data_IF_613743991095
#
_entry.id   IF_613743991095
#
_cell.length_a   1.000
_cell.length_b   1.000
_cell.length_c   1.000
_cell.angle_alpha   90.00
_cell.angle_beta   90.00
_cell.angle_gamma   90.00
#
_symmetry.space_group_name_H-M   'P 1'
#
loop_
_entity.id
_entity.type
_entity.pdbx_description
1 polymer ?
#
# COMPACT_ATOMS: atom_id res chain seq x y z
N UNK A 1 1.62 8.94 -14.55
CA UNK A 1 2.28 7.50 -13.79
C UNK A 1 1.48 6.69 -12.74
N UNK A 2 1.53 7.47 -11.32
CA UNK A 2 0.75 7.19 -10.59
C UNK A 2 -0.67 6.48 -10.84
N UNK A 3 -1.87 7.48 -11.57
CA UNK A 3 -2.88 6.52 -12.31
C UNK A 3 -2.61 5.28 -12.60
N UNK A 4 -1.22 5.20 -13.53
CA UNK A 4 -1.20 3.28 -14.25
C UNK A 4 -1.07 2.32 -12.99
N UNK A 5 -0.59 2.88 -12.02
CA UNK A 5 -0.16 2.03 -10.51
C UNK A 5 -1.17 1.39 -10.21
N UNK A 6 -2.25 2.89 -10.08
CA UNK A 6 -3.41 2.39 -9.28
C UNK A 6 -4.42 1.56 -10.29
N UNK A 7 -4.36 1.43 -11.79
CA UNK A 7 -4.88 0.85 -12.65
C UNK A 7 -4.51 -0.48 -12.58
N UNK A 8 -3.38 -1.05 -12.18
CA UNK A 8 -2.93 -1.91 -12.61
C UNK A 8 -3.24 -2.80 -10.92
N UNK A 9 -3.27 -1.99 -9.90
CA UNK A 9 -3.50 -2.42 -8.45
C UNK A 9 -5.27 -2.92 -8.25
N UNK A 10 -5.59 -2.05 -9.19
CA UNK A 10 -7.42 -2.33 -9.21
C UNK A 10 -8.05 -3.91 -9.87
N UNK A 11 -6.97 -3.74 -10.94
CA UNK A 11 -6.68 -5.17 -12.21
C UNK A 11 -5.98 -6.61 -10.92
N UNK A 12 -5.23 -6.34 -10.45
CA UNK A 12 -4.33 -7.46 -9.56
C UNK A 12 -5.19 -7.52 -8.35
N UNK A 13 -6.06 -6.71 -7.81
CA UNK A 13 -6.72 -7.16 -6.76
C UNK A 13 -7.80 -7.69 -7.14
N UNK A 14 -8.81 -7.34 -8.46
CA UNK A 14 -9.75 -8.08 -8.60
C UNK A 14 -9.23 -9.54 -9.29
N UNK A 15 -7.85 -9.50 -9.65
CA UNK A 15 -7.26 -11.12 -9.82
C UNK A 15 -6.97 -12.04 -8.89
N UNK A 16 -6.60 -11.52 -7.68
CA UNK A 16 -6.50 -11.65 -6.32
C UNK A 16 -7.33 -12.23 -5.46
N UNK A 17 -8.60 -11.49 -5.72
CA UNK A 17 -10.17 -11.90 -5.01
C UNK A 17 -10.36 -13.78 -5.95
N UNK A 18 -10.14 -13.85 -7.08
CA UNK A 18 -10.52 -15.04 -7.92
C UNK A 18 -9.83 -16.13 -8.09
N UNK A 19 -8.29 -15.96 -7.29
CA UNK A 19 -7.93 -17.42 -7.13
C UNK A 19 -6.50 -17.31 -6.45
N UNK A 20 -6.46 -18.72 -5.35
CA UNK A 20 -5.54 -19.21 -5.79
C UNK A 20 -6.00 -20.85 -5.37
N UNK A 21 -5.31 -21.65 -5.94
CA UNK A 21 -3.37 -22.07 -5.78
C UNK A 21 -2.75 -22.44 -7.32
N UNK A 22 -1.32 -21.93 -7.16
CA UNK A 22 -0.23 -22.30 -7.74
C UNK A 22 0.02 -22.12 -9.25
N UNK A 23 1.26 -22.33 -9.18
CA UNK A 23 2.14 -21.05 -9.92
C UNK A 23 2.54 -21.84 -11.79
N UNK A 24 2.05 -20.86 -12.29
CA UNK A 24 3.12 -20.94 -14.11
C UNK A 24 3.27 -19.54 -14.60
N UNK A 25 4.86 -19.23 -14.78
CA UNK A 25 5.86 -18.17 -15.63
C UNK A 25 4.44 -17.61 -16.57
N UNK A 26 5.42 -16.33 -16.42
CA UNK A 26 5.18 -15.30 -18.04
C UNK A 26 5.57 -13.99 -17.23
N UNK A 27 6.67 -13.67 -18.02
CA UNK A 27 7.65 -12.23 -18.08
C UNK A 27 6.79 -11.55 -19.35
N UNK A 28 6.09 -10.28 -19.41
CA UNK A 28 6.40 -9.49 -20.42
C UNK A 28 6.85 -8.18 -19.89
N UNK A 29 7.63 -7.64 -20.03
CA UNK A 29 7.95 -6.21 -19.56
C UNK A 29 7.83 -5.84 -20.83
N UNK A 30 6.88 -4.74 -21.09
CA UNK A 30 6.93 -3.20 -21.90
C UNK A 30 6.79 -2.10 -20.89
N UNK A 31 8.51 -1.58 -20.93
CA UNK A 31 8.40 -0.17 -20.20
C UNK A 31 8.43 0.89 -21.61
N UNK A 32 7.62 1.78 -21.63
CA UNK A 32 6.93 2.36 -22.26
C UNK A 32 7.97 3.91 -21.66
N UNK A 33 8.63 4.31 -21.53
CA UNK A 33 9.71 5.54 -21.29
C UNK A 33 9.23 6.31 -22.15
N UNK A 34 8.34 7.49 -21.98
CA UNK A 34 8.11 8.49 -22.99
C UNK A 34 8.99 9.94 -22.33
N UNK A 35 10.14 10.35 -22.47
CA UNK A 35 10.88 11.32 -22.29
C UNK A 35 10.60 12.48 -23.06
N UNK A 36 10.40 13.72 -22.79
CA UNK A 36 9.91 14.91 -23.63
C UNK A 36 11.43 15.49 -23.55
N UNK A 37 11.67 15.55 -24.78
CA UNK A 37 13.56 16.34 -24.54
C UNK A 37 13.17 17.44 -25.77
N UNK A 38 13.58 18.77 -25.25
CA UNK A 38 14.07 20.01 -25.70
C UNK A 38 14.88 20.79 -25.43
N UNK A 39 16.08 20.77 -25.59
CA UNK A 39 17.05 22.27 -25.37
C UNK A 39 18.44 21.89 -25.33
N UNK A 40 19.20 21.83 -26.75
CA UNK A 40 20.61 22.63 -26.50
C UNK A 40 21.18 23.34 -26.22
N UNK A 41 22.31 22.96 -25.38
CA UNK A 41 23.14 23.52 -24.53
C UNK A 41 24.79 23.04 -24.72
N UNK A 42 25.69 23.89 -25.41
CA UNK A 42 26.72 23.42 -24.96
C UNK A 42 27.64 23.86 -23.89
N UNK A 43 28.02 23.49 -22.91
CA UNK A 43 28.91 23.80 -21.63
C UNK A 43 29.85 22.77 -21.49
N UNK A 44 31.44 23.21 -21.08
CA UNK A 44 32.21 22.89 -20.97
C UNK A 44 31.96 21.73 -19.26
N UNK A 45 32.16 21.01 -19.01
CA UNK A 45 31.40 20.58 -17.81
C UNK A 45 32.20 18.86 -17.55
N UNK A 46 33.66 19.00 -17.98
CA UNK A 46 34.90 17.96 -17.68
C UNK A 46 35.01 16.80 -16.37
N UNK A 47 34.87 17.90 -15.29
CA UNK A 47 35.18 17.64 -13.83
C UNK A 47 34.74 16.76 -13.29
N UNK A 48 33.36 17.33 -12.88
CA UNK A 48 32.23 16.60 -12.00
C UNK A 48 31.06 15.47 -12.41
N UNK A 49 31.28 15.83 -14.10
CA UNK A 49 30.59 13.90 -14.69
C UNK A 49 31.61 13.02 -14.13
N UNK A 50 32.79 13.19 -14.40
CA UNK A 50 33.63 12.78 -14.58
C UNK A 50 34.03 11.26 -13.14
N UNK A 51 33.48 12.45 -12.11
CA UNK A 51 33.47 12.01 -10.60
C UNK A 51 32.52 11.95 -10.11
N UNK A 52 31.32 12.02 -10.90
CA UNK A 52 29.87 11.48 -10.71
C UNK A 52 30.50 9.63 -10.64
N UNK A 53 30.65 9.56 -12.06
CA UNK A 53 30.35 7.98 -12.69
C UNK A 53 31.45 7.27 -12.24
N UNK A 54 32.80 7.39 -11.54
CA UNK A 54 33.60 7.18 -10.90
C UNK A 54 33.19 6.77 -9.36
N UNK A 55 32.19 7.77 -8.53
CA UNK A 55 31.46 7.34 -8.17
C UNK A 55 30.26 5.94 -7.57
N UNK A 56 29.97 6.42 -8.93
CA UNK A 56 28.92 5.07 -9.56
C UNK A 56 29.65 3.84 -9.76
N UNK A 57 30.90 3.42 -9.83
CA UNK A 57 31.61 2.74 -10.84
C UNK A 57 32.29 2.00 -9.44
N UNK A 58 32.49 2.90 -8.54
CA UNK A 58 32.65 2.26 -6.83
C UNK A 58 31.76 1.83 -6.44
N UNK A 59 30.75 1.91 -6.57
CA UNK A 59 29.50 1.86 -5.45
C UNK A 59 28.84 0.33 -5.98
N UNK A 60 28.66 0.47 -7.49
CA UNK A 60 28.39 -1.05 -8.33
C UNK A 60 29.28 -2.04 -8.26
N UNK A 61 30.25 -1.52 -8.18
CA UNK A 61 31.22 -2.65 -8.10
C UNK A 61 31.65 -2.96 -6.63
N UNK A 62 31.17 -2.52 -5.94
CA UNK A 62 31.24 -3.25 -4.20
C UNK A 62 29.61 -3.73 -4.00
N UNK A 63 28.60 -3.22 -4.44
CA UNK A 63 27.63 -4.01 -4.78
C UNK A 63 27.58 -5.46 -5.37
N UNK A 64 28.27 -5.58 -7.01
CA UNK A 64 28.49 -6.63 -6.86
C UNK A 64 29.24 -7.64 -6.64
N UNK A 65 30.12 -7.04 -5.89
CA UNK A 65 31.14 -8.36 -4.96
C UNK A 65 30.01 -8.79 -3.84
N UNK A 66 28.82 -8.34 -3.58
CA UNK A 66 27.86 -8.65 -2.34
C UNK A 66 26.95 -9.31 -3.20
N UNK A 67 26.97 -9.60 -4.53
CA UNK A 67 25.78 -10.19 -5.14
C UNK A 67 26.18 -12.06 -5.21
N UNK A 68 25.97 -13.44 -4.17
CA UNK A 68 26.24 -14.44 -4.75
C UNK A 68 25.99 -15.12 -5.55
N UNK A 69 24.63 -14.65 -6.22
CA UNK A 69 24.55 -15.84 -7.19
C UNK A 69 23.54 -14.38 -8.14
N UNK A 70 23.71 -15.38 -9.36
CA UNK A 70 23.11 -14.19 -10.66
C UNK A 70 22.89 -15.06 -11.68
N UNK A 71 21.63 -15.72 -11.46
CA UNK A 71 20.93 -16.85 -12.17
C UNK A 71 20.85 -16.66 -13.79
N UNK A 72 20.61 -15.29 -14.09
CA UNK A 72 20.34 -14.61 -15.21
C UNK A 72 21.75 -13.92 -16.02
N UNK A 73 22.79 -14.31 -15.54
CA UNK A 73 23.92 -13.16 -16.12
C UNK A 73 23.71 -11.58 -16.24
N UNK A 74 23.17 -10.78 -15.07
CA UNK A 74 22.52 -9.56 -15.67
C UNK A 74 24.01 -9.02 -15.31
N UNK A 75 24.75 -9.17 -13.96
CA UNK A 75 25.99 -8.57 -13.71
C UNK A 75 27.01 -8.80 -14.45
N UNK A 76 26.98 -9.47 -15.75
CA UNK A 76 28.04 -9.89 -16.73
C UNK A 76 28.76 -8.23 -17.35
N UNK A 77 27.63 -7.43 -18.12
CA UNK A 77 27.54 -6.29 -18.06
C UNK A 77 28.49 -5.26 -17.42
N UNK A 78 28.65 -5.37 -15.94
CA UNK A 78 29.10 -4.96 -15.49
C UNK A 78 30.30 -5.03 -15.02
N UNK A 79 31.27 -4.55 -16.09
CA UNK A 79 32.40 -4.23 -16.66
C UNK A 79 33.23 -3.03 -17.05
N UNK A 80 34.03 -2.67 -16.32
CA UNK A 80 34.72 -1.76 -16.81
C UNK A 80 34.13 -0.42 -16.70
N UNK A 81 34.54 0.97 -16.74
CA UNK A 81 34.51 2.17 -16.39
C UNK A 81 32.90 2.93 -16.88
N UNK A 82 32.59 2.16 -17.74
CA UNK A 82 31.04 2.75 -18.58
C UNK A 82 29.96 2.13 -18.01
N UNK A 83 29.75 2.69 -16.52
CA UNK A 83 28.30 1.90 -15.98
C UNK A 83 27.00 2.23 -16.46
N UNK A 84 27.19 3.26 -17.28
CA UNK A 84 25.80 3.54 -17.98
C UNK A 84 25.69 2.27 -19.09
N UNK A 85 26.24 1.32 -19.83
CA UNK A 85 26.07 0.28 -19.97
C UNK A 85 25.93 -0.42 -19.44
N UNK A 86 26.02 -0.55 -18.35
CA UNK A 86 25.78 -2.28 -17.00
C UNK A 86 23.98 -2.18 -17.43
N UNK A 87 23.86 -3.38 -17.50
CA UNK A 87 22.28 -3.60 -17.53
C UNK A 87 21.65 -3.72 -16.42
N UNK A 88 20.40 -3.12 -16.49
CA UNK A 88 19.58 -2.53 -15.35
C UNK A 88 20.12 -1.08 -14.55
N UNK A 89 21.10 -0.83 -15.25
CA UNK A 89 21.54 0.96 -14.56
C UNK A 89 21.08 1.95 -16.10
N UNK A 90 20.23 2.91 -15.14
CA UNK A 90 19.96 4.24 -16.46
C UNK A 90 20.32 5.62 -16.08
N UNK A 91 21.24 6.28 -16.65
CA UNK A 91 22.06 7.20 -16.97
C UNK A 91 21.01 8.20 -17.91
N UNK A 92 20.88 9.50 -17.01
CA UNK A 92 20.28 10.79 -17.66
C UNK A 92 21.31 11.92 -17.69
N UNK A 93 21.36 12.73 -18.63
CA UNK A 93 21.81 13.66 -18.65
C UNK A 93 20.81 14.99 -18.34
N UNK A 94 22.01 15.59 -17.19
CA UNK A 94 21.24 16.54 -15.88
C UNK A 94 21.93 17.88 -16.94
N UNK A 95 21.44 19.30 -17.13
CA UNK A 95 22.02 20.38 -17.58
C UNK A 95 23.67 20.66 -17.28
N UNK A 96 24.53 19.81 -16.23
CA UNK A 96 25.60 19.64 -16.14
C UNK A 96 26.58 18.92 -16.12
N UNK A 97 25.88 17.62 -15.73
CA UNK A 97 26.48 16.11 -15.89
C UNK A 97 25.64 14.73 -16.64
N UNK A 98 26.23 13.68 -16.59
CA UNK A 98 26.01 12.61 -17.20
C UNK A 98 26.24 11.98 -15.66
N UNK A 99 24.95 11.49 -15.09
CA UNK A 99 24.83 10.60 -13.64
C UNK A 99 23.96 9.22 -14.17
N UNK A 100 24.04 8.58 -13.02
CA UNK A 100 23.33 7.28 -12.82
C UNK A 100 21.87 8.04 -12.04
N UNK A 101 21.01 8.11 -13.00
CA UNK A 101 19.89 8.34 -12.35
C UNK A 101 18.52 6.91 -11.94
N UNK A 102 19.14 5.98 -12.11
CA UNK A 102 18.11 4.79 -12.03
C UNK A 102 18.24 3.43 -11.42
N UNK A 103 18.30 2.82 -10.98
CA UNK A 103 18.33 1.40 -11.31
C UNK A 103 17.34 0.42 -11.07
N UNK A 104 16.99 -0.33 -12.09
CA UNK A 104 15.80 -1.38 -12.26
C UNK A 104 16.97 -2.79 -12.13
N UNK A 105 16.49 -3.75 -11.52
CA UNK A 105 16.60 -4.82 -12.07
C UNK A 105 15.72 -6.04 -10.93
N UNK A 106 14.38 -5.48 -11.46
CA UNK A 106 13.38 -6.20 -11.02
C UNK A 106 13.37 -7.66 -12.04
N UNK A 107 12.72 -8.52 -11.08
CA UNK A 107 12.61 -10.52 -11.35
C UNK A 107 13.95 -10.74 -11.83
N UNK A 108 14.93 -10.12 -11.50
CA UNK A 108 16.74 -10.70 -11.75
C UNK A 108 16.97 -11.60 -11.05
N UNK A 109 16.29 -12.13 -9.88
CA UNK A 109 16.38 -13.41 -9.15
C UNK A 109 18.16 -13.17 -8.63
N UNK A 110 18.44 -12.34 -8.25
CA UNK A 110 19.90 -12.03 -7.49
C UNK A 110 19.65 -12.10 -5.94
N UNK A 111 20.93 -13.13 -5.83
CA UNK A 111 21.43 -13.19 -4.46
C UNK A 111 22.12 -12.20 -3.90
N UNK A 112 21.99 -12.05 -2.72
CA UNK A 112 23.21 -10.67 -1.73
C UNK A 112 22.93 -10.04 -0.65
N UNK A 113 23.42 -8.82 -0.75
CA UNK A 113 22.76 -7.97 0.34
C UNK A 113 23.16 -6.74 -0.15
N UNK A 114 21.99 -5.33 0.16
CA UNK A 114 22.51 -4.08 -0.02
C UNK A 114 23.60 -3.72 0.69
N UNK A 115 24.44 -3.08 0.15
CA UNK A 115 25.65 -2.65 0.53
C UNK A 115 25.87 -0.80 1.01
N UNK A 116 26.57 -0.51 1.61
CA UNK A 116 26.60 0.65 2.57
C UNK A 116 26.97 2.24 1.36
N UNK A 117 27.97 1.57 0.58
CA UNK A 117 28.68 1.99 -1.01
C UNK A 117 27.94 2.59 -2.05
N UNK A 118 26.20 1.96 -1.90
CA UNK A 118 25.06 2.28 -2.57
C UNK A 118 24.94 3.80 -2.40
N UNK A 119 25.13 4.44 -1.10
CA UNK A 119 24.66 5.81 -0.78
C UNK A 119 25.56 6.89 -2.03
N UNK A 120 26.76 6.12 -3.14
CA UNK A 120 27.75 7.23 -3.48
C UNK A 120 27.11 7.65 -5.12
N UNK A 121 25.61 6.67 -4.95
CA UNK A 121 24.47 6.94 -5.84
C UNK A 121 24.10 8.13 -5.70
N UNK A 122 24.34 9.64 -5.06
CA UNK A 122 23.70 10.74 -4.92
C UNK A 122 22.74 10.76 -5.53
N UNK A 123 22.82 11.06 -6.98
CA UNK A 123 21.59 11.52 -7.84
C UNK A 123 20.32 10.89 -8.56
N UNK A 124 20.76 9.47 -7.89
CA UNK A 124 19.04 8.04 -8.30
C UNK A 124 18.26 8.61 -7.68
N UNK A 125 17.13 8.65 -8.41
CA UNK A 125 15.57 9.61 -8.04
C UNK A 125 14.70 7.74 -8.59
N UNK A 126 15.02 6.58 -8.85
CA UNK A 126 14.34 5.44 -8.81
C UNK A 126 15.79 4.35 -8.37
N UNK A 127 15.33 3.31 -7.05
CA UNK A 127 15.46 2.11 -6.94
C UNK A 127 14.77 0.70 -7.18
N UNK A 128 14.80 0.34 -7.94
CA UNK A 128 13.76 -1.01 -8.10
C UNK A 128 14.45 -2.36 -8.13
N UNK A 129 14.13 -3.49 -6.65
CA UNK A 129 14.92 -4.53 -6.95
C UNK A 129 13.68 -5.81 -6.82
N UNK A 130 12.31 -5.33 -6.61
CA UNK A 130 10.99 -6.44 -6.96
C UNK A 130 11.53 -7.96 -7.71
N UNK A 131 11.39 -8.43 -6.80
CA UNK A 131 11.34 -10.38 -6.72
C UNK A 131 12.80 -10.62 -7.14
N UNK A 132 13.53 -10.53 -6.12
CA UNK A 132 15.03 -10.65 -5.80
C UNK A 132 15.33 -11.78 -4.69
N UNK A 133 16.29 -12.40 -4.13
CA UNK A 133 16.60 -12.78 -2.98
C UNK A 133 17.66 -11.97 -2.33
N UNK A 134 17.35 -10.34 -2.15
CA UNK A 134 18.37 -9.69 -1.42
C UNK A 134 18.04 -10.10 0.35
N UNK A 135 18.95 -10.16 0.99
CA UNK A 135 18.88 -10.33 2.43
C UNK A 135 19.35 -9.38 3.50
N UNK A 136 19.39 -9.82 4.82
CA UNK A 136 19.82 -8.55 5.60
C UNK A 136 18.78 -7.17 5.59
N UNK A 137 19.36 -6.09 6.23
CA UNK A 137 18.74 -4.62 6.44
C UNK A 137 19.06 -3.70 5.52
N UNK A 138 18.07 -2.71 5.67
CA UNK A 138 18.49 -1.60 4.56
C UNK A 138 19.17 -1.38 5.05
N UNK A 139 20.74 -0.54 4.22
CA UNK A 139 21.56 0.24 5.29
C UNK A 139 21.60 1.80 5.50
N UNK A 140 22.33 2.16 6.58
CA UNK A 140 21.72 3.44 7.18
C UNK A 140 22.29 4.38 6.63
N UNK A 141 23.17 4.22 5.76
CA UNK A 141 23.75 5.24 4.66
C UNK A 141 22.43 5.57 3.64
N UNK A 142 21.59 5.08 3.53
CA UNK A 142 20.45 5.13 2.70
C UNK A 142 19.57 6.33 2.73
N UNK A 143 19.80 6.64 3.64
CA UNK A 143 19.12 7.90 3.87
C UNK A 143 20.22 9.65 2.80
N UNK A 144 21.50 9.10 3.00
CA UNK A 144 22.00 9.92 1.82
C UNK A 144 21.40 9.91 -0.09
N UNK A 145 20.21 9.06 -0.17
CA UNK A 145 19.59 9.28 -1.22
C UNK A 145 18.96 10.41 -1.11
N UNK A 146 19.27 12.00 -1.33
CA UNK A 146 18.86 12.79 -1.63
C UNK A 146 17.81 13.10 -2.65
N UNK A 147 17.79 12.80 -3.28
CA UNK A 147 16.96 12.92 -4.78
C UNK A 147 16.33 11.82 -4.83
N UNK A 148 16.68 10.50 -4.37
CA UNK A 148 14.87 9.07 -4.39
C UNK A 148 14.20 9.67 -4.10
N UNK A 149 12.71 8.90 -5.16
CA UNK A 149 11.58 9.34 -5.12
C UNK A 149 10.83 7.89 -5.10
N UNK A 150 11.38 6.91 -5.70
CA UNK A 150 11.07 5.61 -5.72
C UNK A 150 11.65 4.91 -4.84
N UNK A 151 11.32 3.98 -4.33
CA UNK A 151 12.19 2.65 -3.69
C UNK A 151 11.20 1.45 -3.40
N UNK A 152 11.64 1.01 -4.23
CA UNK A 152 10.98 -1.11 -4.43
C UNK A 152 12.03 -1.62 -3.66
N UNK A 153 11.80 -2.33 -2.56
CA UNK A 153 12.73 -3.34 -2.15
C UNK A 153 11.32 -4.93 -2.12
N UNK A 154 10.68 -4.77 -2.82
CA UNK A 154 9.83 -5.44 -2.71
C UNK A 154 9.95 -7.13 -2.94
N UNK A 155 9.27 -8.06 -2.41
CA UNK A 155 9.51 -9.92 -2.97
C UNK A 155 11.05 -9.81 -2.75
N UNK A 156 11.58 -9.78 -1.65
CA UNK A 156 13.01 -10.19 -1.22
C UNK A 156 12.66 -10.95 0.52
N UNK A 157 14.21 -11.21 0.76
CA UNK A 157 14.13 -11.95 1.87
C UNK A 157 14.96 -10.45 3.14
N UNK A 158 14.32 -9.50 2.58
CA UNK A 158 14.92 -8.27 4.14
C UNK A 158 14.38 -8.40 5.00
N UNK A 159 15.17 -8.21 6.24
CA UNK A 159 14.43 -8.65 7.35
C UNK A 159 14.80 -7.54 8.68
N UNK A 160 14.50 -7.16 9.79
CA UNK A 160 14.57 -6.54 10.86
C UNK A 160 13.84 -5.64 11.37
N UNK A 161 13.79 -4.54 11.76
CA UNK A 161 12.63 -3.65 12.19
C UNK A 161 12.16 -2.79 11.16
N UNK A 162 11.11 -1.91 10.67
CA UNK A 162 10.88 -1.15 10.09
C UNK A 162 12.36 -0.53 9.71
N UNK A 163 12.71 -0.35 8.29
CA UNK A 163 13.97 0.68 7.88
C UNK A 163 13.49 1.97 8.24
N UNK A 164 13.73 2.55 9.56
CA UNK A 164 13.83 4.16 9.70
C UNK A 164 14.17 5.23 8.83
N UNK A 165 15.49 4.47 8.51
CA UNK A 165 16.24 5.39 7.54
C UNK A 165 15.73 5.84 6.00
N UNK A 166 14.39 5.49 5.57
CA UNK A 166 13.82 5.46 4.52
C UNK A 166 13.15 6.84 4.90
N UNK A 167 12.96 7.25 6.32
CA UNK A 167 11.63 8.15 6.66
C UNK A 167 12.91 9.77 6.22
N UNK A 168 13.95 9.52 6.60
CA UNK A 168 14.75 10.35 6.38
C UNK A 168 15.48 10.68 5.01
N UNK A 169 14.62 10.42 4.07
CA UNK A 169 15.16 10.43 2.72
C UNK A 169 14.53 11.48 2.09
N UNK A 170 14.87 12.62 1.89
CA UNK A 170 14.00 13.92 2.16
C UNK A 170 12.84 13.98 0.47
N UNK A 171 13.43 13.67 -0.54
CA UNK A 171 12.55 13.56 -1.66
C UNK A 171 11.74 11.89 -2.23
N UNK A 172 11.82 10.93 -0.71
CA UNK A 172 10.86 9.62 -1.06
C UNK A 172 9.62 10.48 -1.17
N UNK A 173 8.86 9.40 -2.16
CA UNK A 173 7.43 10.04 -2.28
C UNK A 173 6.08 7.94 -2.65
N UNK A 174 7.20 7.38 -2.77
CA UNK A 174 6.94 5.98 -3.12
C UNK A 174 7.70 5.08 -2.13
N UNK A 175 7.45 3.90 -1.35
CA UNK A 175 7.86 2.94 -0.29
C UNK A 175 7.32 2.33 -0.97
N UNK A 176 7.81 1.11 -1.73
CA UNK A 176 7.30 -0.29 -1.31
C UNK A 176 8.03 -1.39 -0.69
N UNK A 177 7.74 -2.37 0.46
CA UNK A 177 8.22 -3.05 1.31
C UNK A 177 8.19 -4.24 1.34
N UNK A 178 6.91 -4.45 0.50
CA UNK A 178 6.17 -5.48 0.55
C UNK A 178 6.57 -6.95 0.24
N UNK A 179 6.01 -7.98 0.68
CA UNK A 179 6.42 -9.68 0.59
C UNK A 179 8.10 -9.86 0.91
N UNK A 180 7.98 -9.18 2.34
CA UNK A 180 9.95 -9.48 2.85
C UNK A 180 9.77 -9.92 4.85
N UNK A 181 10.54 -10.08 5.67
CA UNK A 181 10.20 -10.25 6.45
C UNK A 181 10.62 -9.25 7.80
N UNK A 182 9.96 -8.29 7.49
CA UNK A 182 10.21 -7.02 8.06
C UNK A 182 9.67 -7.28 9.32
N UNK A 183 9.80 -6.83 10.62
CA UNK A 183 8.94 -6.94 11.84
C UNK A 183 8.69 -6.20 13.01
N UNK A 184 8.21 -6.26 14.32
CA UNK A 184 7.87 -4.88 15.08
C UNK A 184 6.88 -4.20 14.56
N UNK A 185 6.77 -3.19 15.15
CA UNK A 185 5.92 -1.77 15.22
C UNK A 185 6.54 -1.12 14.32
N UNK A 186 4.68 -0.41 13.77
CA UNK A 186 5.33 1.04 12.37
C UNK A 186 5.83 2.07 13.50
N UNK A 187 7.13 2.65 12.82
CA UNK A 187 6.87 4.14 13.52
C UNK A 187 6.02 4.83 13.32
N UNK A 188 5.72 6.13 14.35
CA UNK A 188 4.95 7.52 13.89
C UNK A 188 5.31 8.33 13.21
N UNK A 189 6.83 8.10 12.63
CA UNK A 189 6.92 9.05 12.05
C UNK A 189 6.79 8.78 9.97
N UNK A 190 6.52 7.23 10.42
CA UNK A 190 5.93 7.18 9.20
C UNK A 190 4.95 7.48 8.16
N UNK A 191 3.78 7.93 8.66
CA UNK A 191 2.85 8.55 8.41
C UNK A 191 2.70 9.88 9.03
N UNK A 192 3.94 10.55 8.89
CA UNK A 192 4.28 11.97 9.21
C UNK A 192 5.36 12.29 8.02
N UNK A 193 5.95 11.41 7.55
CA UNK A 193 6.46 11.22 5.78
C UNK A 193 5.54 12.02 5.18
N UNK A 194 5.96 12.41 3.74
CA UNK A 194 4.95 12.98 2.68
C UNK A 194 5.22 12.04 1.62
N UNK A 195 4.60 10.81 1.70
CA UNK A 195 4.71 9.56 1.22
C UNK A 195 3.49 9.61 0.09
N UNK A 196 3.20 9.04 -0.84
CA UNK A 196 2.08 9.29 -1.27
C UNK A 196 1.76 7.97 -1.51
N UNK A 197 2.36 7.23 -1.72
CA UNK A 197 2.44 5.49 -1.49
C UNK A 197 3.20 4.61 -0.76
N UNK A 198 2.37 3.64 0.27
CA UNK A 198 2.77 2.63 1.42
C UNK A 198 2.37 1.34 0.85
N UNK A 199 3.58 0.52 0.18
CA UNK A 199 3.12 -0.73 0.52
C UNK A 199 3.78 -1.19 1.54
N UNK A 200 3.20 -2.05 2.36
CA UNK A 200 3.71 -2.64 3.43
C UNK A 200 3.68 -4.55 3.75
N UNK A 201 2.44 -4.71 3.14
CA UNK A 201 1.93 -5.77 3.27
C UNK A 201 2.87 -7.61 2.93
N UNK A 202 1.90 -8.51 3.53
CA UNK A 202 3.19 -9.97 3.37
C UNK A 202 4.35 -9.44 4.61
N UNK A 203 4.11 -8.76 5.22
CA UNK A 203 5.23 -8.85 6.43
C UNK A 203 5.03 -9.47 7.99
N UNK A 204 5.77 -9.50 9.06
CA UNK A 204 5.49 -9.42 10.07
C UNK A 204 5.43 -8.41 11.13
N UNK A 205 5.13 -7.29 10.75
CA UNK A 205 4.80 -6.13 11.18
C UNK A 205 3.55 -6.35 12.42
N UNK A 206 3.69 -5.81 13.85
CA UNK A 206 3.04 -6.47 14.74
C UNK A 206 2.78 -5.31 16.05
N UNK A 207 1.76 -5.00 17.01
CA UNK A 207 1.33 -3.81 17.43
C UNK A 207 0.19 -3.09 16.81
N UNK A 208 0.44 -1.90 16.99
CA UNK A 208 -1.33 -0.82 16.90
C UNK A 208 -0.52 0.17 15.69
N UNK A 209 -1.82 0.28 15.05
CA UNK A 209 -1.63 1.41 13.70
C UNK A 209 -1.14 2.98 14.44
N UNK A 210 -0.24 3.53 14.68
CA UNK A 210 -0.07 4.65 14.78
C UNK A 210 -1.15 5.74 14.95
N UNK A 211 -1.00 6.54 16.02
CA UNK A 211 -2.19 7.98 15.70
C UNK A 211 -1.67 8.81 14.99
N UNK A 212 -0.82 8.85 14.47
CA UNK A 212 -0.26 9.30 13.91
C UNK A 212 -0.56 9.19 12.34
N UNK A 213 -1.45 8.02 12.17
CA UNK A 213 -2.13 7.75 10.95
C UNK A 213 -2.44 8.65 10.05
N UNK A 214 -3.40 9.53 10.87
CA UNK A 214 -4.29 10.50 10.38
C UNK A 214 -3.10 11.51 9.56
N UNK A 215 -2.45 11.75 10.28
CA UNK A 215 -1.55 12.79 9.41
C UNK A 215 -0.94 12.54 7.98
N UNK A 216 -0.92 11.73 7.49
CA UNK A 216 -0.38 10.52 6.34
C UNK A 216 -1.48 11.31 5.03
N UNK A 217 -0.51 12.22 4.13
CA UNK A 217 -1.16 12.64 2.85
C UNK A 217 -1.19 11.45 1.76
N UNK A 218 -0.79 10.11 1.84
CA UNK A 218 -0.89 9.18 0.94
C UNK A 218 -2.39 8.89 0.37
N UNK A 219 -1.95 8.64 -0.82
CA UNK A 219 -3.64 8.00 -1.53
C UNK A 219 -3.83 7.15 -1.86
N UNK A 220 -2.56 5.55 -1.41
CA UNK A 220 -2.81 4.55 -1.22
C UNK A 220 -1.73 3.88 0.19
N UNK A 221 -2.43 3.02 0.69
CA UNK A 221 -1.78 2.65 1.81
C UNK A 221 -2.03 0.81 1.80
N UNK A 222 -1.16 0.07 1.84
CA UNK A 222 -1.52 -1.45 1.91
C UNK A 222 -0.80 -1.93 3.51
N UNK A 223 -1.24 -2.34 4.39
CA UNK A 223 -0.60 -3.27 4.80
C UNK A 223 -1.28 -4.66 5.54
N UNK A 224 -2.05 -5.06 3.99
CA UNK A 224 -2.40 -6.46 4.72
C UNK A 224 -1.55 -7.22 4.97
N UNK A 225 -1.68 -8.79 5.13
CA UNK A 225 -0.98 -9.82 5.90
C UNK A 225 -0.10 -9.63 6.44
N UNK A 226 -0.30 -8.98 7.67
CA UNK A 226 0.03 -8.40 9.03
C UNK A 226 -0.03 -9.22 10.11
N UNK A 227 0.41 -8.79 11.36
CA UNK A 227 0.20 -8.85 12.36
C UNK A 227 -0.15 -7.88 13.47
N UNK A 228 -0.82 -7.16 12.76
CA UNK A 228 -1.53 -5.51 13.55
C UNK A 228 -2.12 -6.06 14.46
N UNK A 229 -2.40 -5.36 15.56
CA UNK A 229 -3.98 -5.28 16.42
C UNK A 229 -4.15 -3.45 16.97
N UNK A 230 -4.81 -4.16 17.94
CA UNK A 230 -6.28 -2.92 18.24
C UNK A 230 -6.86 -2.13 17.19
N UNK A 231 -7.35 -1.12 17.48
CA UNK A 231 -8.31 -0.20 17.13
C UNK A 231 -7.88 0.26 15.65
N UNK A 232 -8.61 0.52 14.71
CA UNK A 232 -8.81 1.86 13.51
C UNK A 232 -8.57 2.85 14.14
N UNK A 233 -7.42 3.71 14.21
CA UNK A 233 -7.22 4.80 15.07
C UNK A 233 -8.13 6.00 14.38
N UNK A 234 -8.80 6.49 15.59
CA UNK A 234 -9.83 7.28 15.35
C UNK A 234 -8.97 8.47 14.61
N UNK A 235 -8.24 8.74 14.95
CA UNK A 235 -7.48 9.77 13.78
C UNK A 235 -7.32 9.54 11.67
N UNK A 236 -7.87 8.22 11.90
CA UNK A 236 -7.97 8.13 10.43
C UNK A 236 -9.06 9.04 9.48
N UNK A 237 -10.09 9.62 10.49
CA UNK A 237 -10.92 10.57 10.10
C UNK A 237 -10.34 11.65 9.54
N UNK A 238 -9.01 12.28 9.84
CA UNK A 238 -8.59 13.74 9.77
C UNK A 238 -7.20 13.34 8.78
N UNK A 239 -7.31 11.73 7.54
CA UNK A 239 -6.05 12.21 6.52
C UNK A 239 -6.55 12.91 5.23
N UNK A 240 -5.58 13.03 4.20
CA UNK A 240 -6.08 13.64 3.16
C UNK A 240 -7.54 12.94 2.41
N UNK A 241 -8.35 13.58 1.98
CA UNK A 241 -10.00 13.42 1.32
C UNK A 241 -8.82 12.75 0.15
N UNK A 242 -7.62 12.77 -0.43
CA UNK A 242 -7.38 12.26 -1.45
C UNK A 242 -6.89 10.79 -1.58
N UNK A 243 -7.12 10.37 -0.16
CA UNK A 243 -7.17 8.72 -0.08
C UNK A 243 -7.87 8.04 -1.27
N UNK A 244 -6.83 7.12 -1.51
CA UNK A 244 -8.01 6.24 -2.86
C UNK A 244 -7.81 4.67 -2.33
N UNK A 245 -7.61 4.46 -1.66
CA UNK A 245 -7.24 2.90 -0.96
C UNK A 245 -6.87 2.81 -0.36
N UNK A 246 -7.38 1.88 0.91
CA UNK A 246 -6.87 1.39 2.25
C UNK A 246 -7.06 -0.18 2.01
N UNK A 247 -5.78 -0.62 2.07
CA UNK A 247 -6.15 -2.25 2.54
C UNK A 247 -5.62 -2.76 3.89
N UNK A 248 -6.24 -3.17 4.63
CA UNK A 248 -6.09 -4.15 6.19
C UNK A 248 -6.14 -5.60 6.43
N UNK A 249 -7.26 -5.80 5.10
CA UNK A 249 -6.74 -7.77 4.51
C UNK A 249 -6.06 -8.44 5.84
N UNK A 250 -6.10 -9.23 6.38
CA UNK A 250 -5.73 -10.19 7.25
C UNK A 250 -4.88 -9.81 8.36
N UNK A 251 -5.17 -9.07 9.30
CA UNK A 251 -4.45 -8.90 10.26
C UNK A 251 -5.41 -9.47 11.35
N UNK A 252 -4.85 -8.41 12.93
CA UNK A 252 -5.73 -8.91 13.96
C UNK A 252 -6.40 -7.46 14.16
N UNK A 253 -7.19 -6.80 13.62
CA UNK A 253 -7.14 -5.04 13.80
C UNK A 253 -8.81 -5.92 14.65
N UNK A 254 -9.22 -4.87 15.95
CA UNK A 254 -10.11 -4.99 16.40
C UNK A 254 -10.97 -4.12 16.84
N UNK A 255 -11.97 -3.66 17.17
CA UNK A 255 -13.09 -2.37 17.74
C UNK A 255 -13.55 -2.13 16.72
N UNK A 256 -14.23 -1.04 16.17
CA UNK A 256 -15.37 -0.57 15.64
C UNK A 256 -14.35 0.13 14.10
N UNK A 257 -15.23 0.22 13.27
CA UNK A 257 -15.02 0.78 11.52
C UNK A 257 -15.07 2.30 12.31
N UNK A 258 -14.46 3.36 12.25
CA UNK A 258 -14.65 5.21 12.36
C UNK A 258 -15.37 5.75 11.92
N UNK A 259 -15.87 6.56 12.54
CA UNK A 259 -17.23 7.53 11.59
C UNK A 259 -15.98 8.46 10.42
N UNK A 260 -15.10 8.29 10.85
CA UNK A 260 -14.14 9.09 10.00
C UNK A 260 -14.19 8.58 8.34
N UNK A 261 -14.35 7.32 8.32
CA UNK A 261 -14.47 6.73 7.07
C UNK A 261 -15.13 7.58 5.86
N UNK A 262 -16.30 8.02 6.46
CA UNK A 262 -17.17 8.82 4.94
C UNK A 262 -16.48 10.21 4.68
N UNK A 263 -15.52 10.44 5.38
CA UNK A 263 -14.70 11.58 4.71
C UNK A 263 -13.84 11.61 3.48
N UNK A 264 -13.52 10.25 2.82
CA UNK A 264 -13.07 9.78 1.82
C UNK A 264 -13.66 9.35 0.47
N UNK A 265 -14.62 10.70 -0.16
CA UNK A 265 -15.27 10.69 -1.06
C UNK A 265 -15.54 9.69 -2.66
N UNK A 266 -13.29 10.29 -2.49
CA UNK A 266 -12.98 9.64 -3.47
C UNK A 266 -12.22 8.10 -3.58
N UNK A 267 -12.44 7.65 -2.59
CA UNK A 267 -12.51 6.47 -1.84
C UNK A 267 -12.73 5.51 -2.87
N UNK A 268 -11.94 4.32 -4.05
CA UNK A 268 -12.15 3.38 -4.59
C UNK A 268 -12.06 1.85 -4.00
N UNK A 269 -11.29 1.65 -3.42
CA UNK A 269 -11.27 0.12 -2.22
C UNK A 269 -11.30 0.40 -1.22
N UNK A 270 -11.65 0.16 -0.12
CA UNK A 270 -11.57 -0.56 1.33
C UNK A 270 -12.07 -1.74 1.62
N UNK A 271 -10.49 -2.43 1.62
CA UNK A 271 -10.37 -4.08 2.14
C UNK A 271 -9.98 -4.38 3.42
N UNK A 272 -11.26 -4.44 4.69
CA UNK A 272 -10.95 -4.61 6.30
C UNK A 272 -10.45 -6.05 6.16
N UNK A 273 -11.02 -7.09 5.35
CA UNK A 273 -11.54 -8.22 6.10
C UNK A 273 -10.42 -8.99 6.53
N UNK A 274 -10.87 -10.27 6.91
CA UNK A 274 -9.80 -11.06 8.26
C UNK A 274 -9.22 -10.71 8.83
N UNK A 275 -10.26 -10.02 9.88
CA UNK A 275 -9.82 -9.15 10.92
C UNK A 275 -10.69 -9.43 12.31
N UNK A 276 -10.68 -9.07 13.32
CA UNK A 276 -11.70 -9.30 14.52
C UNK A 276 -12.29 -7.75 14.70
N UNK A 277 -12.65 -7.00 13.66
CA UNK A 277 -13.42 -5.34 13.96
C UNK A 277 -15.04 -6.32 14.18
N UNK A 278 -15.34 -5.39 15.21
CA UNK A 278 -16.71 -5.40 15.66
C UNK A 278 -17.95 -4.13 15.60
N UNK A 279 -18.87 -3.98 16.02
CA UNK A 279 -20.05 -3.99 15.67
C UNK A 279 -20.98 -3.24 14.60
N UNK A 280 -21.67 -1.95 14.66
CA UNK A 280 -22.45 -1.80 13.69
C UNK A 280 -21.39 -0.80 12.18
N UNK A 281 -21.43 -0.92 10.94
CA UNK A 281 -21.20 -0.48 10.19
C UNK A 281 -21.50 1.30 10.65
N UNK A 282 -20.43 2.25 10.26
CA UNK A 282 -20.72 3.45 10.54
C UNK A 282 -21.41 4.20 8.93
N UNK A 283 -22.67 4.85 9.73
CA UNK A 283 -23.82 5.67 8.88
C UNK A 283 -22.94 6.26 7.58
N UNK A 284 -21.71 6.96 8.10
CA UNK A 284 -21.18 7.83 7.14
C UNK A 284 -20.35 7.09 5.73
N UNK A 285 -20.42 5.50 5.72
CA UNK A 285 -19.82 4.57 4.84
C UNK A 285 -20.74 5.16 3.30
N UNK A 286 -21.75 5.32 3.74
CA UNK A 286 -22.60 6.05 2.40
C UNK A 286 -21.85 6.97 1.49
N UNK A 287 -20.91 7.53 2.16
CA UNK A 287 -20.70 8.60 2.03
C UNK A 287 -19.54 8.71 0.75
N UNK A 288 -18.94 7.28 0.42
CA UNK A 288 -18.02 6.63 -0.11
C UNK A 288 -18.38 6.72 -1.64
N UNK A 289 -18.82 7.83 -2.88
CA UNK A 289 -19.41 7.91 -3.53
C UNK A 289 -18.62 7.30 -4.54
N UNK A 290 -17.51 6.87 -4.71
CA UNK A 290 -16.71 6.87 -5.49
C UNK A 290 -15.89 5.16 -5.42
N UNK A 291 -16.41 4.49 -4.34
CA UNK A 291 -16.40 2.86 -4.29
C UNK A 291 -16.75 2.14 -4.65
N UNK A 292 -15.86 1.22 -5.66
CA UNK A 292 -15.55 0.46 -6.42
C UNK A 292 -15.89 -1.16 -5.82
N UNK A 293 -14.79 -1.48 -4.61
CA UNK A 293 -14.37 -2.22 -3.71
C UNK A 293 -14.58 -1.97 -2.54
N UNK A 294 -15.49 -2.79 -1.65
CA UNK A 294 -15.99 -2.99 -0.18
C UNK A 294 -15.52 -4.53 0.37
N UNK A 295 -14.46 -4.70 0.72
CA UNK A 295 -14.22 -5.91 1.50
C UNK A 295 -14.46 -5.80 2.69
N UNK A 296 -15.49 -6.25 3.63
CA UNK A 296 -15.74 -6.40 4.81
C UNK A 296 -15.89 -8.20 5.65
N UNK A 297 -15.26 -8.85 4.84
CA UNK A 297 -15.56 -9.98 5.16
C UNK A 297 -15.06 -10.87 6.18
N UNK A 298 -14.98 -11.73 6.77
CA UNK A 298 -14.42 -12.57 8.02
C UNK A 298 -14.19 -11.60 9.18
N UNK A 299 -14.94 -11.18 9.51
CA UNK A 299 -15.18 -9.87 10.75
C UNK A 299 -16.33 -10.63 11.89
N UNK A 300 -16.57 -9.77 12.97
CA UNK A 300 -17.24 -9.67 13.94
C UNK A 300 -18.39 -8.46 13.55
N UNK A 301 -18.75 -8.29 12.73
CA UNK A 301 -19.20 -7.15 12.61
C UNK A 301 -21.02 -7.44 12.67
N UNK A 302 -21.85 -6.58 13.16
CA UNK A 302 -23.26 -6.90 13.30
C UNK A 302 -24.32 -6.01 12.74
N UNK A 303 -25.62 -5.63 13.46
CA UNK A 303 -26.48 -4.82 12.84
C UNK A 303 -27.27 -5.15 11.81
N UNK A 304 -27.61 -3.84 11.63
CA UNK A 304 -28.06 -4.12 9.78
C UNK A 304 -27.40 -3.29 8.41
N UNK A 305 -27.56 -4.04 7.54
CA UNK A 305 -26.71 -3.34 6.53
C UNK A 305 -27.68 -2.11 5.67
N UNK A 306 -27.45 -0.98 5.47
CA UNK A 306 -28.42 -0.19 5.54
C UNK A 306 -28.48 -0.02 3.89
N UNK A 307 -29.54 0.63 3.68
CA UNK A 307 -30.17 1.31 2.26
C UNK A 307 -28.89 1.90 1.36
N UNK A 308 -28.38 2.99 2.22
CA UNK A 308 -27.39 3.63 1.22
C UNK A 308 -26.50 3.11 1.11
N UNK A 309 -25.59 2.13 1.38
CA UNK A 309 -24.48 0.75 0.86
C UNK A 309 -24.85 0.49 -0.17
N UNK A 310 -25.97 0.07 -0.61
CA UNK A 310 -26.63 -1.07 -1.92
C UNK A 310 -26.88 0.23 -2.68
N UNK A 311 -26.72 1.39 -2.61
CA UNK A 311 -27.42 2.64 -3.77
C UNK A 311 -26.56 3.45 -4.01
N UNK A 312 -25.09 2.67 -3.52
CA UNK A 312 -23.58 3.16 -3.73
C UNK A 312 -23.49 2.74 -5.66
N UNK A 313 -23.16 4.21 -6.24
CA UNK A 313 -23.54 4.05 -7.86
C UNK A 313 -22.41 3.16 -8.59
N UNK A 314 -21.19 3.38 -7.70
CA UNK A 314 -19.66 3.05 -8.29
C UNK A 314 -19.16 1.49 -7.57
N UNK A 315 -19.75 0.55 -6.87
CA UNK A 315 -19.80 -0.06 -6.22
C UNK A 315 -20.07 -1.09 -7.27
N UNK A 316 -18.62 -2.23 -7.60
CA UNK A 316 -18.83 -3.09 -8.33
C UNK A 316 -18.43 -4.42 -7.27
N UNK A 317 -18.12 -4.62 -6.33
CA UNK A 317 -17.70 -5.66 -5.35
C UNK A 317 -17.98 -5.55 -3.88
N UNK A 318 -18.80 -5.82 -3.36
CA UNK A 318 -19.20 -6.01 -2.04
C UNK A 318 -19.35 -7.35 -1.24
N UNK A 319 -18.34 -7.19 -0.51
CA UNK A 319 -18.43 -8.73 0.20
C UNK A 319 -18.99 -8.30 1.68
N UNK A 320 -19.44 -8.77 2.86
CA UNK A 320 -19.85 -8.81 3.95
C UNK A 320 -19.75 -10.40 4.57
N UNK A 321 -19.49 -11.18 3.94
CA UNK A 321 -19.76 -12.58 4.32
C UNK A 321 -18.65 -12.72 5.62
N UNK A 322 -19.32 -13.72 6.53
CA UNK A 322 -18.80 -14.68 7.53
C UNK A 322 -18.53 -13.55 8.50
N UNK A 323 -20.00 -12.98 8.83
CA UNK A 323 -19.92 -11.19 9.76
C UNK A 323 -21.34 -12.05 10.48
N UNK A 324 -22.21 -10.77 11.44
CA UNK A 324 -23.36 -11.31 12.11
C UNK A 324 -24.19 -10.66 12.19
N UNK A 325 -24.03 -10.04 10.88
CA UNK A 325 -25.39 -8.91 10.25
C UNK A 325 -26.54 -9.80 10.27
N UNK A 326 -27.76 -8.87 10.91
CA UNK A 326 -29.14 -9.37 10.76
C UNK A 326 -30.09 -9.17 10.48
N UNK A 327 -29.66 -8.46 9.36
CA UNK A 327 -30.16 -7.67 8.06
C UNK A 327 -29.93 -6.96 7.16
N UNK A 328 -30.22 -6.57 6.30
CA UNK A 328 -30.41 -5.53 5.31
C UNK A 328 -31.49 -4.99 4.45
N UNK A 329 -31.44 -4.27 4.05
CA UNK A 329 -32.82 -3.82 3.25
C UNK A 329 -33.41 -4.32 1.90
N UNK A 330 -34.56 -3.47 0.90
CA UNK A 330 -34.85 -4.41 0.38
C UNK A 330 -34.48 -4.16 -1.07
N UNK A 331 -33.74 -3.32 -1.04
CA UNK A 331 -32.66 -2.08 -2.19
C UNK A 331 -31.43 -3.24 -2.16
N UNK A 332 -30.57 -3.82 -1.09
CA UNK A 332 -29.70 -4.88 -1.29
C UNK A 332 -30.21 -6.28 -1.86
N UNK A 333 -31.04 -6.39 -1.37
CA UNK A 333 -31.66 -7.74 -2.13
C UNK A 333 -32.17 -8.04 -3.77
N UNK A 334 -31.75 -6.75 -4.44
CA UNK A 334 -32.00 -6.86 -6.07
C UNK A 334 -30.12 -7.19 -6.57
N UNK A 335 -29.24 -6.77 -5.91
CA UNK A 335 -27.74 -6.62 -5.74
C UNK A 335 -27.10 -8.37 -6.03
N UNK A 336 -27.88 -9.22 -6.38
CA UNK A 336 -27.74 -10.70 -6.67
C UNK A 336 -27.04 -10.66 -8.36
N UNK A 337 -25.51 -10.07 -7.79
CA UNK A 337 -24.97 -9.90 -9.15
C UNK A 337 -23.40 -10.30 -9.03
N UNK A 338 -22.37 -10.84 -9.77
CA UNK A 338 -21.52 -11.27 -9.72
C UNK A 338 -20.58 -10.19 -8.78
N UNK A 339 -20.01 -10.37 -7.71
CA UNK A 339 -19.36 -8.73 -6.99
C UNK A 339 -20.17 -9.02 -5.68
N UNK A 340 -21.30 -9.24 -5.47
CA UNK A 340 -21.77 -9.23 -4.42
C UNK A 340 -21.95 -10.63 -3.18
N UNK A 341 -21.51 -10.60 -1.94
CA UNK A 341 -21.54 -11.83 -1.35
C UNK A 341 -21.76 -11.61 -0.08
N UNK A 342 -23.02 -12.01 0.47
CA UNK A 342 -23.66 -11.72 2.18
C UNK A 342 -23.41 -13.14 2.51
N UNK A 343 -22.78 -14.39 2.72
CA UNK A 343 -23.32 -15.66 3.13
C UNK A 343 -22.44 -15.57 4.38
N UNK A 344 -22.51 -17.12 5.28
CA UNK A 344 -21.95 -16.58 6.53
C UNK A 344 -22.90 -15.64 7.61
N UNK A 345 -23.35 -15.20 7.48
CA UNK A 345 -24.33 -14.26 8.08
C UNK A 345 -25.91 -14.53 8.86
N UNK A 346 -25.93 -13.90 10.07
CA UNK A 346 -27.11 -14.44 10.95
C UNK A 346 -28.55 -13.59 10.14
N UNK A 347 -28.73 -13.29 8.50
CA UNK A 347 -30.30 -13.04 8.28
C UNK A 347 -31.03 -14.12 7.97
N UNK A 348 -32.26 -13.38 8.79
CA UNK A 348 -33.19 -14.15 8.10
C UNK A 348 -33.48 -14.47 7.53
N UNK A 349 -34.26 -15.97 7.01
CA UNK A 349 -34.92 -16.40 5.90
C UNK A 349 -34.17 -16.25 5.28
N UNK A 350 -33.23 -16.42 5.03
CA UNK A 350 -31.80 -16.11 3.42
C UNK A 350 -31.12 -17.63 3.40
N UNK A 351 -30.37 -18.37 2.34
CA UNK A 351 -30.17 -19.46 2.16
C UNK A 351 -28.62 -18.75 2.55
N UNK A 352 -27.50 -20.13 3.13
CA UNK A 352 -26.06 -20.04 3.38
C UNK A 352 -26.29 -18.90 4.28
N UNK A 353 -26.95 -19.00 5.03
CA UNK A 353 -26.44 -18.13 6.65
C UNK A 353 -26.04 -19.28 7.71
N UNK A 354 -25.34 -18.41 8.63
CA UNK A 354 -24.99 -19.35 9.92
C UNK A 354 -26.03 -20.08 10.62
N UNK A 355 -25.58 -21.21 11.30
CA UNK A 355 -26.39 -22.14 11.46
C UNK A 355 -26.49 -21.74 13.30
N UNK A 356 -28.12 -21.96 13.86
CA UNK A 356 -28.30 -21.97 15.48
C UNK A 356 -26.97 -22.83 15.76
N UNK A 357 -26.95 -22.20 17.47
CA UNK A 357 -26.92 -21.45 17.78
C UNK A 357 -26.14 -19.89 17.67
N UNK A 358 -24.77 -19.99 16.33
CA UNK A 358 -24.12 -19.15 15.97
C UNK A 358 -24.94 -17.93 16.22
N UNK A 359 -25.67 -17.38 15.50
CA UNK A 359 -26.82 -16.26 15.52
C UNK A 359 -27.63 -16.10 16.51
N UNK A 360 -27.78 -16.88 17.79
CA UNK A 360 -28.28 -16.21 19.15
C UNK A 360 -27.28 -15.35 20.25
N UNK A 361 -26.08 -15.71 19.61
CA UNK A 361 -25.16 -14.58 20.38
C UNK A 361 -24.67 -13.30 19.49
N UNK A 362 -25.27 -11.91 19.43
CA UNK A 362 -24.31 -11.06 18.24
C UNK A 362 -22.45 -11.02 19.40
N UNK A 363 -22.03 -10.92 18.82
CA UNK A 363 -20.53 -10.73 19.19
C UNK A 363 -20.21 -9.57 19.89
N UNK A 364 -20.21 -9.18 21.36
CA UNK A 364 -19.96 -8.20 22.12
C UNK A 364 -18.80 -7.11 21.28
N UNK A 365 -19.31 -5.86 20.96
CA UNK A 365 -18.85 -4.46 21.04
C UNK A 365 -18.72 -4.04 22.08
N UNK A 366 -17.75 -2.91 22.69
CA UNK A 366 -17.67 -2.04 23.35
C UNK A 366 -18.93 -1.17 23.28
N UNK A 367 -19.65 -0.81 23.99
CA UNK A 367 -20.51 0.21 23.68
C UNK A 367 -20.75 1.15 22.69
N UNK A 368 -19.11 1.95 22.28
CA UNK A 368 -18.92 2.88 22.02
C UNK A 368 -18.87 2.15 20.70
N UNK A 369 -18.96 1.18 19.73
CA UNK A 369 -19.29 0.36 18.45
C UNK A 369 -20.57 0.39 18.52
N UNK A 370 -21.45 0.58 19.58
CA UNK A 370 -23.16 0.35 19.34
C UNK A 370 -23.53 1.91 18.52
N UNK A 371 -24.26 1.73 17.44
CA UNK A 371 -24.79 3.27 17.28
C UNK A 371 -26.08 2.96 17.52
N UNK A 372 -26.76 3.98 17.71
CA UNK A 372 -28.41 4.18 17.42
C UNK A 372 -28.77 5.09 15.94
N UNK A 373 -29.17 4.04 15.15
CA UNK A 373 -29.74 4.78 13.78
C UNK A 373 -30.08 5.97 14.07
N UNK A 374 -29.32 7.39 12.90
CA UNK A 374 -29.89 8.77 13.11
C UNK A 374 -31.38 8.65 12.52
N UNK A 375 -32.32 9.24 12.96
CA UNK A 375 -33.56 9.53 12.32
C UNK A 375 -33.31 10.37 10.93
N UNK A 376 -32.40 10.88 10.79
CA UNK A 376 -32.10 12.06 10.03
C UNK A 376 -30.71 11.68 8.91
N UNK A 377 -30.93 11.83 7.72
CA UNK A 377 -30.31 11.35 6.79
C UNK A 377 -28.82 12.02 6.68
N UNK A 378 -28.11 11.36 6.66
CA UNK A 378 -26.81 11.83 6.82
C UNK A 378 -26.17 12.57 5.44
N UNK A 379 -25.80 14.23 5.72
CA UNK A 379 -25.47 15.02 5.15
C UNK A 379 -24.08 15.01 4.82
N UNK A 380 -23.53 13.66 3.51
CA UNK A 380 -21.82 13.89 3.58
C UNK A 380 -21.13 15.30 2.99
N UNK A 381 -21.59 16.40 2.79
CA UNK A 381 -20.73 17.37 2.47
C UNK A 381 -19.93 18.30 3.99
N UNK A 382 -21.26 17.64 4.45
CA UNK A 382 -20.85 18.38 5.80
C UNK A 382 -19.50 17.88 7.01
N UNK A 383 -19.50 16.74 6.37
CA UNK A 383 -18.20 16.01 7.91
C UNK A 383 -16.76 16.14 7.24
N UNK A 384 -16.54 16.97 5.98
CA UNK A 384 -15.37 17.75 6.28
C UNK A 384 -15.03 18.82 6.81
N UNK A 385 -16.46 19.81 7.00
CA UNK A 385 -16.56 20.49 7.89
C UNK A 385 -16.44 21.13 8.93
N UNK A 386 -17.08 19.30 9.48
CA UNK A 386 -17.11 19.41 10.91
C UNK A 386 -16.00 19.19 11.58
N UNK A 387 -14.99 18.13 11.00
CA UNK A 387 -13.58 17.63 11.31
C UNK A 387 -12.87 19.12 12.03
N UNK A 388 -12.82 20.06 10.80
CA UNK A 388 -12.09 21.26 11.15
C UNK A 388 -12.51 22.51 12.38
N UNK A 389 -13.69 22.29 12.60
CA UNK A 389 -14.04 22.85 13.64
C UNK A 389 -13.97 22.02 15.53
N UNK A 390 -13.15 21.27 15.83
CA UNK A 390 -12.90 20.49 16.60
C UNK A 390 -11.69 20.19 17.17
N UNK A 391 -9.99 21.22 16.40
CA UNK A 391 -8.89 21.34 17.13
C UNK A 391 -8.90 22.99 17.91
N UNK A 392 -8.10 21.87 19.07
CA UNK A 392 -8.10 23.09 20.24
C UNK A 392 -7.40 24.12 20.05
#
# INVERSE_FOLDING_TARGET
>A
MIKNIIQTFLHLLLLLLLLLPNPSKASIGIGIGVGIGIGKGNGNGNGSSKQNLNNAYKALQAWKSSITNDPLNILDTWVGPNVCSYKGIFCESSTTSYVVAGIDLNHANLQGTLVKELSLLSDITLLHLNTNNFSGTVPETFKDFTFLQELDLSNNQLSGSFPTVTLNMPSLIYLDLRFNSFKGSLPEELFNKKLDAIFLNNNQFSGEIPQSFGNSPASVINLANNKLTGNIPASFGFMSPKLKEIIFLNNQLSGCIPQGVGVFTEMQVLDLSFNSLVGHLPDSISCLQDIEVLNLGHNKLSGDISDVICSLKRLLNLTVAYNFFSGFSQECSRLFNIGFDFSDNCIPGRNLQRPEPECSLIPGGDLNCLRIPSPKPLVCATLASSIDSSSP
#
